data_IF_925115944603
#
_entry.id   IF_925115944603
#
_cell.length_a   1.000
_cell.length_b   1.000
_cell.length_c   1.000
_cell.angle_alpha   90.00
_cell.angle_beta   90.00
_cell.angle_gamma   90.00
#
_symmetry.space_group_name_H-M   'P 1'
#
loop_
_entity.id
_entity.type
_entity.pdbx_description
1 polymer ?
#
# COMPACT_ATOMS: atom_id res chain seq x y z
N UNK A 1 -3.43 2.75 -10.75
CA UNK A 1 -2.01 2.81 -9.78
C UNK A 1 -0.74 3.15 -11.07
N UNK A 2 0.08 4.08 -11.32
CA UNK A 2 0.85 4.29 -12.32
C UNK A 2 1.67 2.83 -11.57
N UNK A 3 2.31 2.51 -13.61
CA UNK A 3 2.85 1.29 -13.15
C UNK A 3 4.71 1.93 -13.32
N UNK A 4 5.46 1.64 -12.18
CA UNK A 4 7.20 2.15 -12.59
C UNK A 4 7.96 1.15 -13.69
N UNK A 5 8.24 2.36 -14.53
CA UNK A 5 9.02 1.87 -15.59
C UNK A 5 10.20 0.63 -15.28
N UNK A 6 10.96 1.27 -14.40
CA UNK A 6 11.83 0.47 -13.95
C UNK A 6 11.86 -0.49 -13.02
N UNK A 7 10.91 -1.19 -12.93
CA UNK A 7 10.43 -2.23 -12.42
C UNK A 7 10.21 -3.20 -13.43
N UNK A 8 9.24 -2.45 -14.21
CA UNK A 8 9.09 -3.13 -15.39
C UNK A 8 9.81 -3.88 -16.34
N UNK A 9 10.88 -3.51 -16.33
CA UNK A 9 12.11 -3.43 -17.31
C UNK A 9 13.17 -4.15 -16.41
N UNK A 10 13.55 -4.37 -15.26
CA UNK A 10 13.98 -4.91 -14.46
C UNK A 10 13.33 -6.69 -14.64
N UNK A 11 11.84 -6.91 -14.48
CA UNK A 11 11.52 -8.02 -14.32
C UNK A 11 11.61 -8.70 -15.49
N UNK A 12 11.79 -8.02 -16.90
CA UNK A 12 11.89 -8.36 -18.59
C UNK A 12 13.12 -9.14 -18.51
N UNK A 13 14.03 -8.19 -18.13
CA UNK A 13 15.38 -8.33 -18.07
C UNK A 13 16.10 -9.51 -17.11
N UNK A 14 15.32 -9.27 -15.99
CA UNK A 14 16.08 -11.00 -14.94
C UNK A 14 14.92 -12.23 -15.44
N UNK A 15 13.81 -11.75 -15.49
CA UNK A 15 12.85 -12.97 -15.72
C UNK A 15 12.69 -13.23 -17.32
N UNK A 16 12.79 -12.77 -18.26
CA UNK A 16 12.49 -13.19 -19.99
C UNK A 16 10.79 -13.06 -19.77
N UNK A 17 10.76 -14.18 -20.36
CA UNK A 17 9.13 -14.21 -20.53
C UNK A 17 8.14 -14.22 -19.28
N UNK A 18 8.51 -14.74 -18.09
CA UNK A 18 7.56 -15.67 -16.93
C UNK A 18 7.59 -13.70 -16.87
N UNK A 19 8.68 -12.56 -16.41
CA UNK A 19 9.02 -11.13 -16.26
C UNK A 19 7.45 -10.47 -17.05
N UNK A 20 7.34 -11.04 -18.78
CA UNK A 20 6.46 -10.50 -19.08
C UNK A 20 5.23 -10.85 -18.86
N UNK A 21 4.89 -11.53 -18.20
CA UNK A 21 3.62 -12.37 -17.57
C UNK A 21 3.42 -11.42 -16.12
N UNK A 22 4.79 -11.11 -15.61
CA UNK A 22 4.16 -10.54 -14.17
C UNK A 22 3.59 -9.02 -14.50
N UNK A 23 4.29 -8.72 -15.56
CA UNK A 23 3.67 -7.12 -16.25
C UNK A 23 2.54 -7.00 -16.33
N UNK A 24 1.13 -8.12 -16.50
CA UNK A 24 -0.15 -7.94 -16.18
C UNK A 24 -0.47 -7.95 -15.13
N UNK A 25 0.35 -8.14 -13.98
CA UNK A 25 -0.30 -7.85 -12.57
C UNK A 25 -0.13 -6.48 -11.81
N UNK A 26 -0.96 -6.46 -11.05
CA UNK A 26 -0.30 -5.14 -10.14
C UNK A 26 1.74 -5.48 -9.57
N UNK A 27 2.25 -4.70 -9.83
CA UNK A 27 3.91 -4.21 -9.63
C UNK A 27 4.02 -4.85 -8.04
N UNK A 28 3.12 -4.62 -7.09
CA UNK A 28 3.60 -5.00 -5.48
C UNK A 28 3.24 -6.58 -5.56
N UNK A 29 1.94 -7.00 -6.43
CA UNK A 29 2.19 -8.62 -6.41
C UNK A 29 3.10 -9.03 -7.52
N UNK A 30 3.34 -8.69 -8.46
CA UNK A 30 4.42 -8.85 -9.29
C UNK A 30 5.81 -9.20 -8.28
N UNK A 31 6.38 -8.08 -7.26
CA UNK A 31 7.46 -7.87 -6.68
C UNK A 31 6.92 -8.88 -5.29
N UNK A 32 6.02 -9.01 -5.06
CA UNK A 32 5.77 -10.19 -3.99
C UNK A 32 6.34 -11.64 -4.13
N UNK A 33 5.68 -11.88 -5.41
CA UNK A 33 5.83 -13.11 -6.58
C UNK A 33 7.42 -13.42 -6.08
N UNK A 34 7.62 -12.40 -7.14
CA UNK A 34 9.47 -12.57 -7.20
C UNK A 34 10.18 -12.93 -6.02
N UNK A 35 10.23 -11.81 -4.80
CA UNK A 35 10.55 -12.04 -3.72
C UNK A 35 10.51 -13.38 -3.40
N UNK A 36 9.51 -14.06 -3.13
CA UNK A 36 9.37 -15.21 -2.61
C UNK A 36 9.52 -16.77 -3.41
N UNK A 37 10.29 -16.90 -4.17
CA UNK A 37 10.65 -17.71 -5.03
C UNK A 37 11.84 -18.15 -4.42
N UNK A 38 12.27 -19.71 -4.42
CA UNK A 38 13.24 -20.65 -3.95
C UNK A 38 14.62 -20.19 -3.95
N UNK A 39 14.61 -19.48 -5.11
CA UNK A 39 16.12 -18.92 -5.07
C UNK A 39 15.66 -17.84 -5.96
N UNK A 40 15.60 -15.80 -5.21
CA UNK A 40 15.14 -15.22 -5.51
C UNK A 40 16.58 -14.29 -6.29
N UNK A 41 16.03 -13.69 -7.19
CA UNK A 41 17.07 -12.61 -7.99
C UNK A 41 17.51 -11.69 -7.07
N UNK A 42 18.65 -10.99 -7.53
CA UNK A 42 18.95 -10.19 -6.60
C UNK A 42 18.28 -8.80 -7.38
N UNK A 43 17.72 -8.08 -6.21
CA UNK A 43 16.99 -6.39 -6.52
C UNK A 43 18.25 -5.83 -6.36
N UNK A 44 18.37 -4.62 -7.77
CA UNK A 44 19.00 -3.62 -7.64
C UNK A 44 18.32 -2.59 -6.73
N UNK A 45 19.31 -1.30 -6.07
CA UNK A 45 18.76 -0.34 -5.38
C UNK A 45 18.13 0.03 -5.99
N UNK A 46 17.93 0.51 -7.40
CA UNK A 46 16.92 1.38 -8.24
C UNK A 46 15.90 0.49 -8.07
N UNK A 47 15.60 -0.55 -8.26
CA UNK A 47 13.88 -1.49 -8.01
C UNK A 47 13.31 -1.44 -6.81
N UNK A 48 14.51 -1.24 -5.73
CA UNK A 48 13.83 -1.63 -4.29
C UNK A 48 13.07 0.14 -4.56
N UNK A 49 13.70 0.85 -4.26
CA UNK A 49 13.57 1.96 -4.35
C UNK A 49 12.34 2.98 -4.95
N UNK A 50 12.25 1.89 -6.01
CA UNK A 50 11.34 2.48 -7.22
C UNK A 50 9.51 1.25 -6.48
N UNK A 51 10.06 0.23 -6.19
CA UNK A 51 8.86 -0.56 -5.07
C UNK A 51 8.43 0.23 -4.18
N UNK A 52 9.35 0.76 -2.96
CA UNK A 52 9.31 1.42 -2.18
C UNK A 52 8.70 2.53 -2.52
N UNK A 53 8.39 3.39 -3.16
CA UNK A 53 7.74 4.42 -3.53
C UNK A 53 6.46 4.19 -3.80
N UNK A 54 6.06 2.69 -4.83
CA UNK A 54 4.98 2.29 -5.24
C UNK A 54 4.08 1.53 -3.65
N UNK A 55 5.01 0.65 -2.81
CA UNK A 55 4.15 0.26 -1.35
C UNK A 55 3.81 1.88 -0.49
N UNK A 56 4.72 2.64 -0.54
CA UNK A 56 4.27 4.16 0.00
C UNK A 56 3.26 4.90 -0.52
N UNK A 57 3.08 4.60 -1.56
CA UNK A 57 1.75 5.38 -2.26
C UNK A 57 0.52 4.70 -2.34
N UNK A 58 0.86 3.08 -2.28
CA UNK A 58 -0.32 2.42 -1.73
C UNK A 58 -0.79 2.36 -0.45
N UNK A 59 0.13 2.11 0.37
CA UNK A 59 -0.56 2.57 1.72
C UNK A 59 -1.11 3.80 2.15
N UNK A 60 -0.63 5.12 1.69
CA UNK A 60 -1.57 5.94 1.55
C UNK A 60 -2.91 6.15 0.93
N UNK A 61 -2.66 5.51 0.12
CA UNK A 61 -4.34 5.20 -0.59
C UNK A 61 -5.22 4.59 0.10
N UNK A 62 -4.97 3.30 0.67
CA UNK A 62 -5.23 2.68 1.88
C UNK A 62 -6.01 3.30 3.28
N UNK A 63 -4.80 4.09 3.46
CA UNK A 63 -5.11 4.92 4.72
C UNK A 63 -5.69 5.86 4.51
N UNK A 64 -6.00 6.71 3.66
CA UNK A 64 -7.25 7.82 3.21
C UNK A 64 -8.71 7.31 2.73
N UNK A 65 -8.22 5.83 2.21
CA UNK A 65 -9.63 5.14 2.15
C UNK A 65 -10.37 4.87 3.27
N UNK A 66 -9.57 3.95 3.85
CA UNK A 66 -10.03 3.68 5.07
C UNK A 66 -10.92 4.72 6.30
N UNK A 67 -9.36 6.10 6.41
CA UNK A 67 -10.14 7.35 7.12
C UNK A 67 -11.51 7.89 6.63
N UNK A 68 -11.60 7.78 5.28
CA UNK A 68 -13.17 8.58 4.27
C UNK A 68 -13.80 7.15 4.71
N UNK A 69 -13.76 5.73 5.23
CA UNK A 69 -14.63 5.07 5.11
C UNK A 69 -15.01 5.44 6.84
N UNK A 70 -14.92 5.41 7.56
CA UNK A 70 -14.51 5.51 9.11
C UNK A 70 -15.85 6.97 9.21
N UNK A 71 -15.37 8.14 8.91
CA UNK A 71 -15.57 9.74 9.14
C UNK A 71 -17.53 9.29 8.38
N UNK A 72 -17.20 8.54 6.94
CA UNK A 72 -18.73 8.80 6.53
C UNK A 72 -19.68 7.41 7.65
N UNK A 73 -19.00 6.54 8.07
CA UNK A 73 -19.92 4.92 8.48
C UNK A 73 -20.64 6.43 9.93
N UNK A 74 -18.85 6.94 10.42
CA UNK A 74 -19.91 7.62 12.09
C UNK A 74 -20.68 8.32 11.47
N UNK A 75 -20.81 9.45 10.09
CA UNK A 75 -22.06 9.74 9.65
C UNK A 75 -23.11 9.76 9.63
N UNK A 76 -23.11 8.74 9.29
CA UNK A 76 -24.20 7.88 8.96
C UNK A 76 -24.96 7.05 10.49
N UNK A 77 -24.54 7.26 11.67
CA UNK A 77 -24.74 6.93 12.90
C UNK A 77 -24.47 5.43 13.01
N UNK A 78 -23.66 4.64 12.52
CA UNK A 78 -22.81 3.69 12.89
C UNK A 78 -21.82 4.22 14.15
N UNK A 79 -21.97 3.03 15.19
CA UNK A 79 -21.24 3.15 16.32
C UNK A 79 -19.69 2.48 16.23
N UNK A 80 -18.90 3.42 17.23
CA UNK A 80 -17.36 2.70 17.16
C UNK A 80 -17.32 0.89 17.20
N UNK A 81 -18.63 0.31 17.88
CA UNK A 81 -18.19 -0.80 17.78
C UNK A 81 -18.89 -1.24 16.22
N UNK A 82 -19.90 -1.37 15.73
CA UNK A 82 -19.91 -1.60 14.40
C UNK A 82 -19.05 -1.30 13.39
N UNK A 83 -18.12 -0.30 13.50
CA UNK A 83 -17.08 -0.24 12.90
C UNK A 83 -16.10 -1.38 13.47
N UNK A 84 -15.55 -1.25 14.67
CA UNK A 84 -14.52 -2.27 15.33
C UNK A 84 -14.93 -3.65 14.40
N UNK A 85 -16.10 -4.36 14.28
CA UNK A 85 -16.27 -5.68 13.91
C UNK A 85 -16.24 -5.60 12.27
N UNK A 86 -16.62 -4.29 11.77
CA UNK A 86 -16.84 -4.37 10.26
C UNK A 86 -14.93 -4.39 9.85
N UNK A 87 -14.43 -3.87 10.30
CA UNK A 87 -12.46 -3.97 10.35
C UNK A 87 -11.52 -4.25 10.77
N UNK A 88 -12.39 -5.21 11.83
CA UNK A 88 -11.78 -6.64 12.61
C UNK A 88 -11.19 -5.94 13.62
N UNK A 89 -10.93 -4.88 13.85
CA UNK A 89 -11.08 -4.90 15.63
C UNK A 89 -10.94 -5.64 16.61
N UNK A 90 -10.17 -5.78 17.79
CA UNK A 90 -10.43 -6.47 18.65
C UNK A 90 -11.44 -4.96 19.46
N UNK A 91 -11.76 -4.01 19.61
CA UNK A 91 -12.49 -3.15 20.47
C UNK A 91 -13.15 -2.01 19.74
N UNK A 92 -13.94 -1.14 20.58
CA UNK A 92 -14.03 -0.39 19.81
C UNK A 92 -13.37 0.71 19.72
N UNK A 93 -12.18 0.68 21.22
CA UNK A 93 -11.84 1.75 21.20
C UNK A 93 -9.75 1.69 20.30
N UNK A 94 -9.88 0.37 20.27
CA UNK A 94 -8.57 -0.29 19.18
C UNK A 94 -9.37 0.20 17.42
N UNK A 95 -10.18 0.36 17.24
CA UNK A 95 -10.76 1.32 16.25
C UNK A 95 -10.46 2.70 16.11
N UNK A 96 -11.16 3.11 17.50
CA UNK A 96 -10.91 4.46 17.69
C UNK A 96 -9.42 5.24 17.46
N UNK A 97 -8.45 4.32 18.44
CA UNK A 97 -7.10 4.75 17.92
C UNK A 97 -6.46 4.32 16.34
N UNK A 98 -7.02 3.87 15.93
CA UNK A 98 -6.54 3.77 14.45
C UNK A 98 -7.04 4.73 14.01
N UNK A 99 -8.17 4.89 14.08
CA UNK A 99 -8.82 6.06 13.29
C UNK A 99 -7.68 7.47 13.27
N UNK A 100 -7.13 7.48 14.54
CA UNK A 100 -6.24 8.75 15.04
C UNK A 100 -5.35 8.44 14.34
N UNK A 101 -4.45 7.52 14.31
CA UNK A 101 -2.80 7.27 13.65
C UNK A 101 -3.04 7.96 12.09
N UNK A 102 -4.18 6.97 11.41
CA UNK A 102 -4.65 7.31 10.30
C UNK A 102 -4.78 8.72 9.77
N UNK A 103 -5.25 9.55 10.98
CA UNK A 103 -5.15 11.13 10.10
C UNK A 103 -3.83 11.24 10.62
N UNK A 104 -2.80 11.01 11.43
CA UNK A 104 -1.61 11.22 11.47
C UNK A 104 -0.70 11.05 10.50
N UNK A 105 -0.58 9.62 10.18
CA UNK A 105 -0.05 9.44 8.85
C UNK A 105 -0.59 9.88 7.50
N UNK A 106 -1.35 10.04 7.01
CA UNK A 106 -1.91 10.96 6.13
C UNK A 106 -1.69 12.61 5.86
N UNK A 107 -1.28 13.18 7.35
CA UNK A 107 -0.30 14.40 7.73
C UNK A 107 0.54 14.49 7.20
N UNK A 108 1.66 13.00 7.79
CA UNK A 108 2.71 13.02 7.53
C UNK A 108 3.08 12.89 6.10
N UNK A 109 2.36 12.01 5.55
CA UNK A 109 2.90 11.60 4.24
C UNK A 109 2.03 12.62 2.88
N UNK A 110 1.44 13.97 3.58
CA UNK A 110 1.08 14.82 2.43
C UNK A 110 2.26 15.77 1.88
N UNK A 111 1.79 15.73 0.28
CA UNK A 111 3.24 16.30 -0.30
C UNK A 111 3.71 18.14 0.07
N UNK A 112 2.62 18.31 0.55
CA UNK A 112 2.77 19.86 0.98
C UNK A 112 3.75 19.95 2.28
N UNK A 113 4.07 18.76 2.89
CA UNK A 113 5.25 18.83 3.80
C UNK A 113 6.63 18.25 3.12
N UNK A 114 6.72 17.78 2.31
CA UNK A 114 7.60 17.37 1.72
C UNK A 114 8.40 18.07 0.63
N UNK A 115 8.33 19.63 0.72
CA UNK A 115 9.06 20.31 0.22
C UNK A 115 9.79 21.57 1.15
N UNK A 116 11.35 20.71 1.65
CA UNK A 116 12.44 21.42 2.09
C UNK A 116 13.74 20.53 1.31
#
# INVERSE_FOLDING_TARGET
MERHPVIDQWLVDELGEQGRLLQTIPQPTAMLLVARRPDPPAIPDAVLDAWRHILSRGRLAVDQSEDAYIDHALAHGHTWADIADALDFPTPEAAQAHHRHLKDEITRAHPSKRRR
#
